data_IF_455489818977
#
_entry.id   IF_455489818977
#
_cell.length_a   1.000
_cell.length_b   1.000
_cell.length_c   1.000
_cell.angle_alpha   90.00
_cell.angle_beta   90.00
_cell.angle_gamma   90.00
#
_symmetry.space_group_name_H-M   'P 1'
#
loop_
_entity.id
_entity.type
_entity.pdbx_description
1 polymer ?
#
# COMPACT_ATOMS: atom_id res chain seq x y z
N UNK A 1 12.79 0.60 2.64
CA UNK A 1 12.45 0.11 1.83
C UNK A 1 13.40 -0.56 1.39
N UNK A 2 13.64 -1.47 1.03
CA UNK A 2 15.11 -2.35 0.29
C UNK A 2 14.49 -2.86 -1.20
N UNK A 3 15.31 -2.56 -2.26
CA UNK A 3 14.56 -3.51 -3.71
C UNK A 3 16.16 -3.56 -4.25
N UNK A 4 16.09 -4.64 -5.30
CA UNK A 4 16.77 -4.62 -6.10
C UNK A 4 17.17 -3.39 -7.32
N UNK A 5 18.11 -3.14 -7.71
CA UNK A 5 18.34 -2.03 -8.58
C UNK A 5 17.42 -2.50 -9.79
N UNK A 6 17.64 -3.90 -10.38
CA UNK A 6 17.18 -4.24 -11.48
C UNK A 6 15.51 -4.40 -11.79
N UNK A 7 14.86 -4.28 -10.25
CA UNK A 7 13.40 -4.67 -10.13
C UNK A 7 13.01 -3.03 -10.32
N UNK A 8 13.72 -1.88 -9.47
CA UNK A 8 13.82 -0.68 -9.63
C UNK A 8 13.66 -0.11 -10.65
N UNK A 9 14.59 -0.30 -11.57
CA UNK A 9 14.74 0.26 -13.26
C UNK A 9 13.52 -0.69 -13.87
N UNK A 10 13.47 -1.86 -14.07
CA UNK A 10 12.52 -2.41 -14.39
C UNK A 10 11.13 -1.80 -14.71
N UNK A 11 10.53 -1.34 -13.16
CA UNK A 11 9.76 -0.20 -13.13
C UNK A 11 9.66 1.30 -13.60
N UNK A 12 10.69 1.75 -14.49
CA UNK A 12 10.88 3.20 -14.29
C UNK A 12 11.03 3.77 -13.07
N UNK A 13 11.54 2.88 -12.15
CA UNK A 13 12.09 4.20 -10.70
C UNK A 13 10.44 4.78 -10.12
N UNK A 14 10.13 5.14 -8.98
CA UNK A 14 9.27 6.26 -8.33
C UNK A 14 8.56 7.18 -9.39
N UNK A 15 7.46 7.12 -9.31
CA UNK A 15 6.62 7.92 -10.31
C UNK A 15 6.60 9.03 -9.58
N UNK A 16 7.59 10.37 -9.41
CA UNK A 16 7.79 11.16 -8.96
C UNK A 16 6.74 12.43 -9.59
N UNK A 17 6.30 12.03 -10.52
CA UNK A 17 5.51 12.93 -11.47
C UNK A 17 3.94 13.33 -10.77
N UNK A 18 3.54 11.84 -10.17
CA UNK A 18 1.65 11.90 -9.68
C UNK A 18 1.98 12.06 -8.31
N UNK A 19 3.22 11.34 -7.91
CA UNK A 19 3.30 10.86 -6.17
C UNK A 19 4.95 11.97 -5.94
N UNK A 20 5.23 13.39 -5.64
CA UNK A 20 5.88 13.93 -5.55
C UNK A 20 6.13 14.13 -3.84
N UNK A 21 5.96 14.24 -2.87
CA UNK A 21 5.85 14.00 -1.62
C UNK A 21 5.37 12.84 -0.48
N UNK A 22 3.93 12.06 -1.53
CA UNK A 22 3.50 11.02 -0.26
C UNK A 22 3.32 10.01 -1.82
N UNK A 23 2.99 8.70 -0.85
CA UNK A 23 2.26 7.76 -1.66
C UNK A 23 3.13 6.77 -2.71
N UNK A 24 4.32 7.55 -2.92
CA UNK A 24 4.80 6.87 -4.20
C UNK A 24 5.71 5.43 -4.00
N UNK A 25 5.70 5.02 -2.62
CA UNK A 25 6.19 3.74 -2.25
C UNK A 25 4.97 3.06 -2.59
N UNK A 26 3.87 3.44 -1.90
CA UNK A 26 2.81 2.36 -2.11
C UNK A 26 2.94 2.46 -3.74
N UNK A 27 2.47 3.04 -4.48
CA UNK A 27 2.61 2.62 -5.97
C UNK A 27 3.49 1.99 -6.69
N UNK A 28 4.51 2.19 -5.88
CA UNK A 28 5.60 1.02 -6.13
C UNK A 28 5.08 0.07 -6.25
N UNK A 29 5.06 -0.21 -4.45
CA UNK A 29 4.74 -1.69 -4.26
C UNK A 29 3.64 -2.50 -5.05
N UNK A 30 2.67 -1.77 -5.17
CA UNK A 30 1.36 -2.00 -5.82
C UNK A 30 1.98 -2.75 -7.43
N UNK A 31 2.48 -1.65 -8.49
CA UNK A 31 3.29 -2.06 -9.72
C UNK A 31 3.80 -3.22 -9.78
N UNK A 32 5.30 -3.71 -8.84
CA UNK A 32 5.85 -4.29 -8.34
C UNK A 32 4.44 -5.79 -8.34
N UNK A 33 3.99 -5.56 -6.97
CA UNK A 33 3.06 -6.87 -6.72
C UNK A 33 1.85 -7.27 -8.20
N UNK A 34 1.61 -6.47 -9.00
CA UNK A 34 1.25 -6.78 -10.16
C UNK A 34 2.21 -7.55 -10.92
N UNK A 35 3.37 -7.38 -11.65
CA UNK A 35 4.89 -8.05 -11.67
C UNK A 35 4.76 -9.51 -11.15
N UNK A 36 4.30 -9.97 -9.96
CA UNK A 36 4.35 -11.05 -9.40
C UNK A 36 5.45 -10.69 -8.44
N UNK A 37 6.27 -9.72 -8.13
CA UNK A 37 7.21 -9.61 -6.69
C UNK A 37 5.87 -9.65 -5.64
N UNK A 38 6.73 -9.53 -4.41
CA UNK A 38 6.01 -10.12 -3.05
C UNK A 38 6.82 -8.46 -2.27
N UNK A 39 5.65 -7.97 -1.18
CA UNK A 39 6.02 -7.17 -0.38
C UNK A 39 6.73 -7.95 1.21
N UNK A 40 7.98 -7.72 1.51
CA UNK A 40 7.82 -8.56 2.34
C UNK A 40 8.08 -7.80 3.79
N UNK A 41 7.55 -8.03 4.86
CA UNK A 41 8.18 -7.13 6.29
C UNK A 41 8.87 -8.17 7.10
N UNK A 42 10.21 -7.52 7.58
CA UNK A 42 10.85 -8.20 8.47
C UNK A 42 11.66 -7.13 9.77
N UNK A 43 11.09 -7.83 11.08
CA UNK A 43 11.46 -7.03 12.27
C UNK A 43 13.42 -7.14 12.50
N UNK A 44 14.20 -7.56 11.45
CA UNK A 44 15.66 -7.99 11.77
C UNK A 44 16.21 -6.56 11.38
N UNK A 45 15.57 -5.40 10.71
CA UNK A 45 16.19 -4.30 9.79
C UNK A 45 14.90 -3.15 10.71
N UNK A 46 15.35 -1.78 11.42
CA UNK A 46 14.81 -0.90 11.93
C UNK A 46 15.61 0.03 11.41
N UNK A 47 14.44 0.72 10.90
CA UNK A 47 14.99 2.37 10.21
C UNK A 47 14.24 3.46 11.15
N UNK A 48 15.03 4.57 11.45
CA UNK A 48 13.89 5.98 12.18
C UNK A 48 13.81 6.65 11.02
N UNK A 49 12.33 7.49 10.68
CA UNK A 49 12.23 8.00 10.05
C UNK A 49 11.19 9.07 10.74
N UNK A 50 11.31 10.44 10.43
CA UNK A 50 10.74 11.54 10.92
C UNK A 50 9.60 11.91 9.81
N UNK A 51 8.67 11.06 9.68
CA UNK A 51 7.47 11.23 9.37
C UNK A 51 6.25 12.04 9.54
N UNK A 52 5.11 12.85 9.26
CA UNK A 52 4.37 13.12 9.59
C UNK A 52 3.29 11.72 10.23
N UNK A 53 2.39 12.09 11.35
CA UNK A 53 1.96 11.21 11.94
C UNK A 53 0.57 10.70 11.24
N UNK A 54 -0.02 11.57 10.44
CA UNK A 54 -1.30 11.76 9.77
C UNK A 54 -0.83 11.79 8.41
N UNK A 55 -0.87 11.06 7.46
CA UNK A 55 -0.97 10.99 6.05
C UNK A 55 -1.75 12.24 5.38
N UNK A 56 -1.33 12.93 4.89
CA UNK A 56 -2.38 14.10 3.94
C UNK A 56 -3.77 13.27 3.13
N UNK A 57 -4.62 13.79 3.94
CA UNK A 57 -5.79 13.34 2.53
C UNK A 57 -5.45 14.59 1.70
N UNK A 58 -4.78 14.59 0.52
CA UNK A 58 -4.37 15.46 -0.64
C UNK A 58 -4.67 14.75 -2.26
N UNK A 59 -4.65 15.65 -2.96
CA UNK A 59 -4.84 15.15 -4.75
C UNK A 59 -3.88 13.71 -4.94
N UNK A 60 -2.59 13.52 -4.35
CA UNK A 60 -2.14 12.03 -4.06
C UNK A 60 -2.79 11.27 -3.86
N UNK A 61 -3.13 10.96 -2.81
CA UNK A 61 -4.10 10.20 -2.66
C UNK A 61 -5.52 9.81 -3.27
N UNK A 62 -5.85 10.74 -3.83
CA UNK A 62 -6.93 10.82 -5.12
C UNK A 62 -6.84 10.03 -6.16
N UNK A 63 -5.31 10.38 -6.58
CA UNK A 63 -4.36 9.46 -7.55
C UNK A 63 -4.39 7.98 -7.49
N UNK A 64 -3.97 7.52 -6.13
CA UNK A 64 -4.02 6.64 -6.06
C UNK A 64 -5.31 5.83 -5.50
N UNK A 65 -6.24 6.39 -5.22
CA UNK A 65 -7.43 5.76 -5.23
C UNK A 65 -7.81 5.10 -6.19
N UNK A 66 -7.93 6.26 -7.48
CA UNK A 66 -8.31 6.41 -8.94
C UNK A 66 -7.60 4.80 -9.36
N UNK A 67 -6.09 5.59 -9.57
CA UNK A 67 -5.12 4.06 -10.11
C UNK A 67 -5.11 2.47 -9.58
N UNK A 68 -5.67 3.17 -8.32
CA UNK A 68 -5.78 1.30 -7.25
C UNK A 68 -6.63 1.45 -6.93
N UNK A 69 -8.00 2.04 -7.59
CA UNK A 69 -9.52 1.22 -7.14
C UNK A 69 -9.71 -0.35 -6.52
N UNK A 70 -9.36 -1.02 -7.39
CA UNK A 70 -9.37 -2.31 -6.75
C UNK A 70 -8.60 -2.80 -5.61
N UNK A 71 -7.42 -2.60 -5.84
CA UNK A 71 -6.68 -2.68 -4.27
C UNK A 71 -6.92 -1.87 -3.08
N UNK A 72 -7.80 -0.57 -3.08
CA UNK A 72 -8.40 -0.11 -1.77
C UNK A 72 -9.82 -0.86 -1.97
N UNK A 73 -10.86 -1.35 -2.64
CA UNK A 73 -11.97 -2.17 -2.67
C UNK A 73 -11.77 -3.13 -2.03
N UNK A 74 -10.58 -3.98 -1.69
CA UNK A 74 -10.00 -5.03 -1.22
C UNK A 74 -8.55 -5.32 -1.45
N UNK A 75 -7.99 -5.06 0.00
CA UNK A 75 -6.39 -5.21 0.30
C UNK A 75 -6.52 -7.32 -0.04
N UNK A 76 -6.16 -7.99 0.06
CA UNK A 76 -5.72 -9.36 -0.05
C UNK A 76 -5.10 -9.78 1.52
N UNK A 77 -4.03 -8.55 1.98
CA UNK A 77 -3.41 -9.32 3.29
C UNK A 77 -4.32 -8.77 4.21
N UNK A 78 -4.94 -7.69 4.22
CA UNK A 78 -6.15 -7.54 5.11
C UNK A 78 -6.97 -8.44 5.82
N UNK A 79 -7.08 -9.04 7.42
CA UNK A 79 -8.26 -10.21 7.37
C UNK A 79 -9.23 -9.48 7.40
N UNK A 80 -10.13 -10.15 6.33
CA UNK A 80 -11.70 -10.01 5.78
C UNK A 80 -12.36 -10.23 7.47
N UNK A 81 -11.91 -10.31 8.21
CA UNK A 81 -12.94 -10.41 9.46
C UNK A 81 -12.90 -9.04 10.42
N UNK A 82 -11.86 -8.36 10.36
CA UNK A 82 -12.06 -7.06 11.09
C UNK A 82 -12.66 -6.21 9.96
N UNK A 83 -12.57 -4.56 10.89
CA UNK A 83 -13.05 -3.47 10.79
C UNK A 83 -12.50 -2.88 9.14
N UNK A 84 -12.73 -2.27 8.38
CA UNK A 84 -11.55 -1.55 7.10
C UNK A 84 -12.26 -0.04 7.54
N UNK A 85 -13.08 0.62 8.94
CA UNK A 85 -13.38 1.52 9.08
C UNK A 85 -12.56 2.54 9.91
N UNK A 86 -12.07 1.29 11.24
CA UNK A 86 -11.88 1.57 11.95
C UNK A 86 -10.14 1.11 12.41
N UNK A 87 -8.96 1.59 12.43
CA UNK A 87 -7.91 0.81 12.76
C UNK A 87 -7.59 0.13 14.20
N UNK A 88 -8.71 -0.01 15.05
CA UNK A 88 -8.59 -0.60 16.32
C UNK A 88 -8.49 -2.29 16.34
N UNK A 89 -8.52 -3.06 14.60
CA UNK A 89 -8.63 -4.41 14.75
C UNK A 89 -9.77 -4.99 15.47
N UNK A 90 -11.13 -4.50 15.37
CA UNK A 90 -12.19 -4.66 16.15
C UNK A 90 -12.70 -5.84 14.98
N UNK A 91 -13.99 -6.74 15.42
CA UNK A 91 -14.76 -7.33 14.44
C UNK A 91 -15.46 -6.73 13.52
N UNK A 92 -15.24 -7.17 11.73
CA UNK A 92 -16.49 -6.13 11.03
C UNK A 92 -17.72 -6.90 11.16
N UNK A 93 -18.59 -5.98 11.33
CA UNK A 93 -20.23 -6.51 11.80
C UNK A 93 -20.65 -7.17 10.05
N UNK A 94 -20.04 -7.61 9.26
CA UNK A 94 -20.46 -8.36 8.42
C UNK A 94 -19.36 -9.16 8.35
N UNK A 95 -19.35 -10.48 7.69
CA UNK A 95 -17.94 -11.14 7.06
C UNK A 95 -17.41 -10.53 5.62
N UNK A 96 -16.41 -9.81 5.45
CA UNK A 96 -16.29 -9.21 3.83
C UNK A 96 -15.66 -10.07 2.93
N UNK A 97 -16.03 -11.46 3.26
CA UNK A 97 -15.53 -12.99 1.89
C UNK A 97 -17.05 -13.43 2.20
N UNK A 98 -17.38 -13.74 1.02
CA UNK A 98 -18.37 -14.71 0.60
C UNK A 98 -18.09 -16.17 1.21
N UNK A 99 -19.11 -17.25 2.05
CA UNK A 99 -18.65 -18.48 2.32
C UNK A 99 -18.58 -19.18 1.15
N UNK A 100 -17.20 -20.07 0.77
CA UNK A 100 -17.45 -20.88 0.18
C UNK A 100 -17.60 -22.54 0.46
#
# INVERSE_FOLDING_TARGET
MAIRREVLEAEDDFNDVDFPEFYADVDLCLRLSRRGHRNIWTPSAKVTQERPRILPINRELEILREKWNSAFARDPFYNSNLTDCDEDFSLASRPRIERI
#
